data_IF_989857394046
#
_entry.id   IF_989857394046
#
_cell.length_a   1.000
_cell.length_b   1.000
_cell.length_c   1.000
_cell.angle_alpha   90.00
_cell.angle_beta   90.00
_cell.angle_gamma   90.00
#
_symmetry.space_group_name_H-M   'P 1'
#
loop_
_entity.id
_entity.type
_entity.pdbx_description
1 polymer ?
#
# COMPACT_ATOMS: atom_id res chain seq x y z
N UNK A 1 78.58 52.37 40.87
CA UNK A 1 77.91 52.95 41.16
C UNK A 1 77.64 53.31 39.96
N UNK A 2 76.34 53.33 38.97
CA UNK A 2 76.04 53.50 38.01
C UNK A 2 74.03 53.67 38.22
N UNK A 3 73.55 54.73 38.32
CA UNK A 3 72.17 54.87 38.65
C UNK A 3 71.89 55.18 37.00
N UNK A 4 70.75 54.40 36.51
CA UNK A 4 69.86 54.40 35.25
C UNK A 4 68.77 55.65 35.75
N UNK A 5 68.21 56.28 34.58
CA UNK A 5 67.46 57.23 34.64
C UNK A 5 65.74 56.76 34.91
N UNK A 6 64.86 57.20 36.18
CA UNK A 6 63.20 57.04 36.14
C UNK A 6 63.02 57.01 34.79
N UNK A 7 61.81 56.04 34.35
CA UNK A 7 61.02 56.30 33.12
C UNK A 7 59.71 57.56 33.34
N UNK A 8 59.65 57.94 32.83
CA UNK A 8 58.96 59.35 32.52
C UNK A 8 57.23 58.92 32.76
N UNK A 9 56.12 59.21 33.60
CA UNK A 9 54.47 58.93 33.43
C UNK A 9 54.26 59.05 31.84
N UNK A 10 54.01 58.13 31.49
CA UNK A 10 52.67 57.93 30.17
C UNK A 10 51.54 58.47 30.68
N UNK A 11 50.84 59.44 30.06
CA UNK A 11 49.76 59.97 30.18
C UNK A 11 48.59 58.98 30.56
N UNK A 12 47.77 59.30 31.06
CA UNK A 12 46.77 57.58 31.28
C UNK A 12 45.57 57.95 30.36
N UNK A 13 45.82 57.38 29.48
CA UNK A 13 44.93 57.34 28.29
C UNK A 13 43.34 56.80 28.99
N UNK A 14 42.85 58.05 29.26
CA UNK A 14 41.20 58.41 29.95
C UNK A 14 40.43 57.24 28.59
N UNK A 15 39.80 56.38 29.08
CA UNK A 15 38.88 55.97 27.73
C UNK A 15 38.00 56.91 27.54
N UNK A 16 37.95 57.32 25.49
CA UNK A 16 37.80 58.04 25.25
C UNK A 16 35.50 57.62 24.88
N UNK A 17 35.08 57.80 25.75
CA UNK A 17 33.40 57.92 25.25
C UNK A 17 33.49 58.05 23.44
N UNK A 18 33.12 57.23 22.53
CA UNK A 18 33.00 57.17 21.30
C UNK A 18 32.13 58.07 20.58
N UNK A 19 31.25 58.79 21.45
CA UNK A 19 30.51 60.02 20.97
C UNK A 19 31.68 61.62 20.75
N UNK A 20 32.23 61.02 21.86
CA UNK A 20 33.18 62.14 22.44
C UNK A 20 34.44 62.16 20.69
N UNK A 21 34.75 61.19 20.70
CA UNK A 21 35.56 60.85 19.89
C UNK A 21 34.86 61.46 17.72
N UNK A 22 33.91 60.75 17.91
CA UNK A 22 32.69 61.78 16.76
C UNK A 22 32.39 63.01 16.58
N UNK A 23 32.11 63.66 17.74
CA UNK A 23 32.02 65.16 17.98
C UNK A 23 33.23 65.51 17.41
N UNK A 24 34.25 65.18 17.79
CA UNK A 24 35.75 66.10 17.75
C UNK A 24 36.41 65.72 16.03
N UNK A 25 35.60 65.22 15.78
CA UNK A 25 35.97 64.84 13.71
C UNK A 25 35.01 65.85 13.07
N UNK A 26 34.09 66.73 14.13
CA UNK A 26 33.07 67.12 13.05
C UNK A 26 32.83 68.94 13.78
N UNK A 27 33.62 69.38 14.87
CA UNK A 27 33.70 70.28 15.83
C UNK A 27 34.98 70.59 16.46
N UNK A 28 35.54 71.93 16.81
CA UNK A 28 36.84 72.61 17.35
C UNK A 28 36.52 71.21 19.15
N UNK A 29 37.92 71.62 19.44
CA UNK A 29 37.97 70.74 21.06
C UNK A 29 37.00 70.87 21.75
N UNK A 30 36.78 72.32 22.00
CA UNK A 30 36.63 73.16 23.16
C UNK A 30 34.47 73.10 23.07
N UNK A 31 34.21 73.19 21.70
CA UNK A 31 32.82 73.08 21.66
C UNK A 31 32.38 71.50 21.64
N UNK A 32 33.46 70.50 21.21
CA UNK A 32 32.74 69.17 21.24
C UNK A 32 32.52 68.63 22.68
N UNK A 33 33.73 68.97 23.30
CA UNK A 33 33.34 69.00 24.87
C UNK A 33 32.87 69.24 25.71
N UNK A 34 32.10 70.83 25.24
CA UNK A 34 31.00 70.82 26.00
C UNK A 34 29.68 70.46 25.12
N UNK A 35 29.17 70.20 24.56
CA UNK A 35 28.27 69.02 23.59
C UNK A 35 28.18 67.58 24.07
N UNK A 36 29.50 67.27 24.16
CA UNK A 36 29.61 65.93 25.03
C UNK A 36 28.89 66.33 26.58
N UNK A 37 29.68 66.61 27.03
CA UNK A 37 29.18 66.88 28.77
C UNK A 37 27.91 67.17 28.98
N UNK A 38 26.82 68.70 28.11
CA UNK A 38 25.94 68.89 28.25
C UNK A 38 24.91 68.05 27.95
N UNK A 39 24.99 67.36 26.13
CA UNK A 39 24.21 66.91 26.07
C UNK A 39 24.47 65.16 25.73
N UNK A 40 25.40 64.38 26.14
CA UNK A 40 25.41 63.16 25.98
C UNK A 40 25.65 62.16 27.10
N UNK A 41 26.85 63.10 28.15
CA UNK A 41 27.60 62.57 29.57
C UNK A 41 26.18 62.27 31.17
N UNK A 42 25.50 63.26 30.41
CA UNK A 42 24.26 62.95 31.75
C UNK A 42 23.06 62.47 30.98
N UNK A 43 22.58 61.90 29.64
CA UNK A 43 21.80 61.54 28.99
C UNK A 43 21.70 59.87 29.37
N UNK A 44 21.34 59.49 29.90
CA UNK A 44 21.25 58.04 29.81
C UNK A 44 20.58 57.14 28.61
N UNK A 45 21.20 56.70 27.49
CA UNK A 45 20.80 56.07 26.79
C UNK A 45 19.96 54.56 27.27
N UNK A 46 18.66 54.60 27.26
CA UNK A 46 18.13 53.31 27.15
C UNK A 46 17.96 52.51 26.24
N UNK A 47 19.17 51.59 25.79
CA UNK A 47 19.43 50.60 24.92
C UNK A 47 18.14 49.23 25.40
N UNK A 48 17.28 49.33 24.52
CA UNK A 48 16.75 47.72 23.92
C UNK A 48 17.11 46.94 24.07
N UNK A 49 17.28 45.64 24.00
CA UNK A 49 18.06 44.82 23.93
C UNK A 49 17.71 44.31 22.80
N UNK A 50 18.29 44.24 21.75
CA UNK A 50 18.10 43.89 20.21
C UNK A 50 18.42 42.38 20.23
N UNK A 51 18.64 41.83 21.62
CA UNK A 51 18.01 40.23 21.55
C UNK A 51 16.62 39.88 21.57
N UNK A 52 16.09 40.44 20.18
CA UNK A 52 14.25 39.90 20.73
C UNK A 52 13.99 38.74 20.97
N UNK A 53 12.70 38.86 21.37
CA UNK A 53 11.87 37.76 21.87
C UNK A 53 11.52 37.41 20.68
N UNK A 54 11.37 37.95 19.30
CA UNK A 54 10.88 37.35 18.00
C UNK A 54 12.10 36.38 17.59
N UNK A 55 13.62 36.43 17.65
CA UNK A 55 14.14 35.65 17.30
C UNK A 55 13.64 33.91 17.50
N UNK A 56 13.33 33.77 18.86
CA UNK A 56 13.27 32.71 18.95
C UNK A 56 12.04 32.12 18.47
N UNK A 57 11.15 33.16 18.70
CA UNK A 57 9.62 33.01 18.15
C UNK A 57 9.93 31.99 16.49
N UNK A 58 10.57 32.46 15.86
CA UNK A 58 11.43 32.01 14.73
C UNK A 58 11.94 30.52 14.69
N UNK A 59 12.75 30.37 15.74
CA UNK A 59 13.43 29.61 15.37
C UNK A 59 12.43 28.08 16.37
N UNK A 60 11.49 28.54 17.11
CA UNK A 60 10.84 27.30 17.91
C UNK A 60 9.60 27.13 16.62
N UNK A 61 9.02 27.91 15.90
CA UNK A 61 8.46 27.51 14.89
C UNK A 61 8.80 26.64 13.85
N UNK A 62 10.46 26.95 13.37
CA UNK A 62 10.93 25.89 12.96
C UNK A 62 10.99 24.67 13.12
N UNK A 63 11.25 24.51 14.97
CA UNK A 63 11.61 23.41 15.47
C UNK A 63 10.53 22.28 15.41
N UNK A 64 9.68 23.16 15.84
CA UNK A 64 8.00 22.63 16.16
C UNK A 64 7.58 21.90 14.43
N UNK A 65 7.82 22.85 12.97
CA UNK A 65 7.59 22.24 12.15
C UNK A 65 8.56 21.05 11.57
N UNK A 66 9.80 21.38 11.99
CA UNK A 66 10.57 20.33 11.63
C UNK A 66 10.45 18.86 12.31
N UNK A 67 10.25 18.70 13.76
CA UNK A 67 9.56 17.51 14.41
C UNK A 67 8.06 17.10 14.18
N UNK A 68 7.27 18.34 13.66
CA UNK A 68 6.00 17.71 12.66
C UNK A 68 6.47 16.69 11.68
N UNK A 69 7.21 17.32 10.81
CA UNK A 69 7.40 16.36 9.45
C UNK A 69 8.73 15.43 9.53
N UNK A 70 9.46 15.07 11.01
CA UNK A 70 9.69 13.53 11.13
C UNK A 70 8.95 13.25 11.77
N UNK A 71 8.03 13.58 12.73
CA UNK A 71 6.89 12.57 12.98
C UNK A 71 5.98 12.12 11.60
N UNK A 72 5.42 12.47 10.91
CA UNK A 72 4.97 12.30 9.76
C UNK A 72 5.53 11.35 8.74
N UNK A 73 6.54 12.03 8.92
CA UNK A 73 7.52 10.94 7.90
C UNK A 73 7.82 9.45 8.54
N UNK A 74 8.24 9.53 9.82
CA UNK A 74 8.30 8.36 10.39
C UNK A 74 7.13 7.21 10.55
N UNK A 75 6.14 7.94 10.65
CA UNK A 75 4.18 7.49 10.26
C UNK A 75 3.96 6.87 8.82
N UNK A 76 4.42 7.65 8.10
CA UNK A 76 4.15 7.13 6.38
C UNK A 76 4.51 5.98 6.31
N UNK A 77 3.55 5.28 5.88
CA UNK A 77 3.95 4.28 4.82
C UNK A 77 4.82 4.18 3.70
N UNK A 78 5.52 3.42 3.51
CA UNK A 78 6.33 3.21 2.19
C UNK A 78 5.35 3.53 0.82
N UNK A 79 5.79 4.71 0.28
CA UNK A 79 5.20 4.85 -1.37
C UNK A 79 5.06 3.51 -1.75
N UNK A 80 3.46 2.99 -2.15
CA UNK A 80 3.55 2.15 -2.95
C UNK A 80 4.23 2.30 -4.34
N UNK A 81 4.39 1.12 -5.07
CA UNK A 81 5.73 0.92 -6.39
C UNK A 81 4.85 1.41 -7.31
N UNK A 82 5.34 2.24 -8.22
CA UNK A 82 4.71 3.10 -9.56
C UNK A 82 4.51 2.11 -10.77
N UNK A 83 3.90 2.38 -11.44
CA UNK A 83 3.48 1.25 -11.96
C UNK A 83 5.06 0.85 -13.05
N UNK A 84 5.63 2.05 -13.37
CA UNK A 84 6.86 1.87 -13.98
C UNK A 84 8.17 1.32 -13.15
N UNK A 85 8.37 1.34 -11.95
CA UNK A 85 8.99 0.26 -11.17
C UNK A 85 8.68 -1.36 -11.22
N UNK A 86 7.21 -1.37 -10.85
CA UNK A 86 6.23 -2.53 -11.21
C UNK A 86 7.13 -3.11 -12.29
N UNK A 87 6.56 -2.92 -13.21
CA UNK A 87 7.41 -3.00 -15.05
C UNK A 87 8.84 -3.46 -15.12
N UNK A 88 9.77 -2.66 -14.42
CA UNK A 88 11.16 -2.67 -14.51
C UNK A 88 11.42 -3.75 -13.09
N UNK A 89 11.13 -4.00 -12.59
CA UNK A 89 11.21 -5.34 -11.43
C UNK A 89 10.17 -6.42 -11.79
N UNK A 90 9.56 -6.60 -13.10
CA UNK A 90 9.34 -7.51 -13.27
C UNK A 90 8.04 -8.42 -12.33
N UNK A 91 7.63 -7.71 -11.62
CA UNK A 91 7.00 -8.09 -10.58
C UNK A 91 5.58 -8.79 -10.90
N UNK A 92 4.80 -8.92 -11.99
CA UNK A 92 3.90 -9.46 -12.92
C UNK A 92 4.39 -10.66 -13.92
N UNK A 93 5.47 -11.19 -14.20
CA UNK A 93 6.07 -11.82 -14.81
C UNK A 93 6.39 -12.93 -14.35
N UNK A 94 6.16 -14.20 -14.96
CA UNK A 94 5.86 -15.75 -14.42
C UNK A 94 7.12 -16.23 -15.05
N UNK A 95 7.92 -16.53 -13.96
CA UNK A 95 9.29 -17.21 -14.62
C UNK A 95 8.67 -19.00 -15.02
N UNK A 96 9.85 -19.62 -15.70
CA UNK A 96 9.08 -20.70 -16.65
C UNK A 96 9.17 -21.83 -15.76
N UNK A 97 10.10 -21.55 -14.84
CA UNK A 97 9.83 -22.82 -13.66
C UNK A 97 8.45 -22.92 -12.84
N UNK A 98 7.73 -21.53 -12.94
CA UNK A 98 6.68 -21.18 -11.87
C UNK A 98 5.20 -21.24 -12.86
N UNK A 99 5.26 -22.08 -14.26
CA UNK A 99 4.29 -21.79 -14.90
C UNK A 99 3.89 -24.02 -15.20
N UNK A 100 4.30 -24.30 -14.32
CA UNK A 100 4.04 -25.90 -14.25
C UNK A 100 2.93 -26.13 -13.90
N UNK A 101 2.42 -26.89 -14.73
CA UNK A 101 0.83 -27.09 -13.92
C UNK A 101 0.69 -28.02 -12.39
N UNK A 102 1.78 -29.11 -12.65
CA UNK A 102 1.98 -30.04 -11.21
C UNK A 102 2.14 -29.23 -10.13
N UNK A 103 2.96 -28.15 -10.06
CA UNK A 103 3.13 -27.31 -8.50
C UNK A 103 1.74 -26.82 -8.36
N UNK A 104 0.38 -26.68 -9.39
CA UNK A 104 -0.72 -25.52 -9.01
C UNK A 104 -1.87 -26.62 -8.49
N UNK A 105 -1.16 -28.09 -9.28
CA UNK A 105 -2.49 -29.07 -8.38
C UNK A 105 -2.55 -29.12 -7.01
N UNK A 106 -1.30 -28.79 -6.13
CA UNK A 106 -1.41 -28.44 -4.12
C UNK A 106 -2.46 -27.00 -4.27
N UNK A 107 -2.16 -26.44 -4.83
CA UNK A 107 -3.08 -25.28 -4.66
C UNK A 107 -4.55 -25.63 -4.93
N UNK A 108 -5.10 -26.09 -6.40
CA UNK A 108 -6.06 -26.78 -6.26
C UNK A 108 -6.74 -27.27 -5.68
N UNK A 109 -6.53 -28.21 -4.78
CA UNK A 109 -6.82 -29.22 -3.56
C UNK A 109 -7.09 -28.28 -2.52
N UNK A 110 -6.14 -27.26 -2.50
CA UNK A 110 -6.24 -26.69 -1.14
C UNK A 110 -7.93 -25.64 -1.33
N UNK A 111 -8.04 -25.18 -2.76
CA UNK A 111 -9.18 -24.71 -3.24
C UNK A 111 -10.52 -25.02 -3.56
N UNK A 112 -10.54 -26.23 -3.73
CA UNK A 112 -11.45 -27.71 -3.22
C UNK A 112 -12.34 -27.91 -1.76
N UNK A 113 -10.71 -27.99 -0.76
CA UNK A 113 -11.40 -28.13 1.00
C UNK A 113 -11.95 -26.39 1.23
N UNK A 114 -11.12 -25.49 0.29
CA UNK A 114 -12.03 -24.34 1.09
C UNK A 114 -13.51 -24.12 0.53
N UNK A 115 -14.06 -24.78 -1.03
CA UNK A 115 -14.57 -24.38 -1.89
C UNK A 115 -16.17 -25.44 -0.81
N UNK A 116 -16.02 -26.18 -0.42
CA UNK A 116 -16.18 -27.35 0.28
C UNK A 116 -16.90 -26.78 1.86
N UNK A 117 -15.72 -26.10 2.61
CA UNK A 117 -16.11 -25.31 3.78
C UNK A 117 -16.92 -24.32 3.65
N UNK A 118 -17.05 -23.11 2.58
CA UNK A 118 -17.70 -22.31 2.49
C UNK A 118 -19.30 -22.31 1.54
N UNK A 119 -19.45 -23.83 1.35
CA UNK A 119 -20.60 -24.38 0.84
C UNK A 119 -20.97 -25.17 1.93
N UNK A 120 -20.68 -25.16 3.06
CA UNK A 120 -20.63 -26.12 4.68
C UNK A 120 -20.74 -27.55 4.36
N UNK A 121 -20.18 -28.83 3.57
CA UNK A 121 -19.84 -29.82 3.45
C UNK A 121 -18.63 -30.33 4.14
N UNK A 122 -17.79 -29.27 4.55
CA UNK A 122 -16.79 -29.74 5.25
C UNK A 122 -16.58 -28.45 6.21
N UNK A 123 -16.43 -28.73 7.85
CA UNK A 123 -16.33 -27.85 9.20
C UNK A 123 -15.11 -28.60 9.36
N UNK A 124 -14.09 -27.66 10.24
CA UNK A 124 -12.84 -27.94 10.53
C UNK A 124 -11.68 -29.38 10.16
N UNK A 125 -12.17 -28.89 8.73
CA UNK A 125 -11.31 -30.28 7.93
C UNK A 125 -12.09 -31.38 7.79
N UNK A 126 -13.05 -31.51 8.57
CA UNK A 126 -13.80 -32.66 8.95
C UNK A 126 -15.03 -32.66 8.08
N UNK A 127 -15.61 -33.89 7.41
CA UNK A 127 -16.65 -34.05 6.26
C UNK A 127 -17.73 -33.77 7.19
N UNK A 128 -18.74 -32.98 6.67
CA UNK A 128 -20.43 -33.00 7.63
C UNK A 128 -21.03 -33.62 6.71
N UNK A 129 -21.31 -35.36 7.39
CA UNK A 129 -21.89 -36.49 6.78
C UNK A 129 -23.24 -36.08 6.00
N UNK A 130 -24.15 -35.00 7.55
CA UNK A 130 -25.28 -34.79 7.23
C UNK A 130 -25.25 -33.49 5.63
N UNK A 131 -24.61 -32.99 5.82
CA UNK A 131 -24.56 -31.72 4.18
C UNK A 131 -24.29 -32.65 2.84
N UNK A 132 -23.26 -34.04 2.91
CA UNK A 132 -23.29 -34.39 1.66
C UNK A 132 -24.79 -34.66 0.60
N UNK A 133 -25.77 -34.87 1.60
CA UNK A 133 -27.13 -34.93 1.01
C UNK A 133 -27.90 -33.50 0.45
N UNK A 134 -27.00 -32.02 1.28
CA UNK A 134 -27.72 -30.90 0.93
C UNK A 134 -27.76 -30.25 -0.60
N UNK A 135 -28.46 -30.07 -1.05
CA UNK A 135 -28.56 -29.09 -2.94
C UNK A 135 -28.14 -27.70 -2.59
N UNK A 136 -27.17 -27.56 -2.81
CA UNK A 136 -27.08 -25.66 -3.24
C UNK A 136 -28.08 -25.36 -3.97
N UNK A 137 -28.71 -24.01 -3.68
CA UNK A 137 -29.52 -23.31 -3.72
C UNK A 137 -29.22 -22.04 -4.30
N UNK A 138 -29.39 -21.00 -5.56
CA UNK A 138 -28.83 -20.19 -6.08
C UNK A 138 -29.24 -19.14 -4.48
N UNK A 139 -30.07 -19.12 -4.03
CA UNK A 139 -30.67 -18.28 -3.12
C UNK A 139 -29.07 -18.75 -1.26
N UNK A 140 -29.43 -19.37 -1.29
CA UNK A 140 -28.30 -19.48 -0.18
C UNK A 140 -26.43 -19.56 -0.83
N UNK A 141 -26.25 -20.45 -1.85
CA UNK A 141 -25.04 -20.50 -2.26
C UNK A 141 -24.24 -19.13 -3.09
N UNK A 142 -25.21 -18.98 -3.97
CA UNK A 142 -24.81 -17.46 -4.60
C UNK A 142 -24.49 -16.71 -4.38
N UNK A 143 -24.68 -15.73 -3.22
CA UNK A 143 -24.19 -14.64 -2.72
C UNK A 143 -22.31 -15.70 -1.76
N UNK A 144 -22.17 -16.96 -1.43
CA UNK A 144 -21.37 -17.27 -1.11
C UNK A 144 -20.35 -17.62 -1.98
N UNK A 145 -20.92 -17.63 -3.24
CA UNK A 145 -19.85 -18.51 -4.06
C UNK A 145 -19.38 -16.96 -5.33
N UNK A 146 -20.36 -16.14 -5.24
CA UNK A 146 -19.68 -14.45 -5.64
C UNK A 146 -18.97 -13.90 -5.06
N UNK A 147 -18.75 -14.09 -3.72
CA UNK A 147 -18.06 -13.07 -2.85
C UNK A 147 -16.57 -14.57 -2.59
N UNK A 148 -16.83 -15.69 -2.90
CA UNK A 148 -15.50 -16.28 -3.08
C UNK A 148 -14.15 -16.10 -4.17
N UNK A 149 -12.98 -16.41 -2.97
CA UNK A 149 -11.84 -16.84 -3.90
C UNK A 149 -11.75 -17.77 -5.33
N UNK A 150 -11.05 -17.66 -6.12
CA UNK A 150 -10.73 -18.33 -7.49
C UNK A 150 -9.16 -18.67 -7.75
N UNK A 151 -8.18 -18.40 -6.78
CA UNK A 151 -7.12 -18.57 -6.83
C UNK A 151 -7.24 -20.37 -6.75
N UNK A 152 -6.64 -20.99 -7.35
CA UNK A 152 -6.44 -22.29 -7.43
C UNK A 152 -7.64 -23.09 -8.25
N UNK A 153 -8.75 -22.42 -8.35
CA UNK A 153 -9.37 -22.72 -9.09
C UNK A 153 -9.63 -23.30 -10.66
N UNK A 154 -9.86 -25.09 -10.67
CA UNK A 154 -9.79 -25.15 -12.37
C UNK A 154 -10.92 -24.54 -12.78
N UNK A 155 -11.00 -24.20 -14.07
CA UNK A 155 -11.73 -23.27 -14.63
C UNK A 155 -11.78 -24.05 -16.28
N UNK A 156 -12.86 -23.92 -16.76
CA UNK A 156 -12.72 -24.26 -18.39
C UNK A 156 -13.69 -22.98 -19.16
N UNK A 157 -13.41 -22.46 -20.08
CA UNK A 157 -14.08 -21.88 -20.91
C UNK A 157 -15.25 -22.62 -21.56
N UNK A 158 -16.29 -22.14 -21.30
CA UNK A 158 -17.45 -23.10 -21.67
C UNK A 158 -18.04 -22.01 -22.88
N UNK A 159 -18.14 -20.80 -22.92
CA UNK A 159 -18.39 -19.60 -23.84
C UNK A 159 -17.47 -18.84 -23.97
N UNK A 160 -17.09 -18.01 -24.93
CA UNK A 160 -16.75 -16.74 -25.62
C UNK A 160 -16.82 -15.77 -26.55
N UNK A 161 -16.74 -14.85 -26.75
CA UNK A 161 -17.00 -13.78 -27.65
C UNK A 161 -15.90 -14.43 -28.46
N UNK A 162 -14.77 -14.59 -28.65
CA UNK A 162 -13.55 -15.39 -28.75
C UNK A 162 -13.75 -16.82 -29.06
N UNK A 163 -14.34 -17.34 -29.94
CA UNK A 163 -14.25 -18.82 -30.39
C UNK A 163 -13.19 -19.58 -29.97
N UNK A 164 -11.84 -18.84 -30.73
CA UNK A 164 -10.25 -19.75 -30.63
C UNK A 164 -10.30 -19.62 -28.98
N UNK A 165 -10.42 -19.02 -27.82
CA UNK A 165 -10.81 -19.06 -26.43
C UNK A 165 -11.53 -20.06 -25.63
N UNK A 166 -12.79 -20.77 -26.70
CA UNK A 166 -13.55 -22.25 -25.96
C UNK A 166 -12.70 -23.49 -25.91
N UNK A 167 -13.36 -23.92 -24.59
CA UNK A 167 -12.87 -24.92 -24.79
C UNK A 167 -10.88 -25.55 -23.48
N UNK A 168 -10.54 -23.54 -23.47
CA UNK A 168 -9.28 -23.54 -22.72
C UNK A 168 -9.77 -24.11 -21.11
N UNK A 169 -8.46 -24.78 -21.01
CA UNK A 169 -9.16 -25.33 -19.26
C UNK A 169 -7.79 -24.93 -18.65
N UNK A 170 -7.49 -24.93 -17.47
CA UNK A 170 -7.09 -24.83 -16.36
C UNK A 170 -7.01 -24.62 -14.93
N UNK A 171 -5.51 -24.30 -14.21
CA UNK A 171 -5.85 -23.95 -12.68
C UNK A 171 -5.40 -22.13 -12.82
N UNK A 172 -6.01 -21.43 -12.19
CA UNK A 172 -6.39 -20.22 -11.63
C UNK A 172 -4.84 -19.66 -10.69
N UNK A 173 -4.16 -18.91 -12.01
CA UNK A 173 -2.49 -18.30 -10.53
C UNK A 173 -2.61 -17.23 -10.22
N UNK A 174 -3.52 -15.98 -11.23
CA UNK A 174 -3.87 -14.84 -10.79
C UNK A 174 -5.51 -14.54 -11.07
N UNK A 175 -6.20 -14.18 -10.15
CA UNK A 175 -7.41 -13.22 -10.57
C UNK A 175 -7.03 -12.05 -10.41
N UNK A 176 -6.83 -10.99 -12.04
CA UNK A 176 -6.72 -9.73 -11.55
C UNK A 176 -8.09 -9.17 -11.44
N UNK A 177 -8.35 -8.08 -12.22
CA UNK A 177 -9.78 -7.46 -11.83
C UNK A 177 -10.73 -8.01 -13.27
N UNK A 178 -10.32 -7.94 -14.80
CA UNK A 178 -10.65 -8.34 -15.72
C UNK A 178 -10.07 -9.39 -16.32
N UNK A 179 -9.33 -10.26 -15.46
CA UNK A 179 -8.88 -10.98 -16.81
C UNK A 179 -8.73 -12.23 -15.62
N UNK A 180 -8.72 -13.76 -15.87
CA UNK A 180 -7.86 -14.88 -14.96
C UNK A 180 -6.66 -14.90 -15.94
N UNK A 181 -5.44 -15.30 -15.09
CA UNK A 181 -4.74 -15.80 -15.62
C UNK A 181 -4.51 -17.50 -15.30
N UNK A 182 -5.10 -18.30 -16.38
CA UNK A 182 -4.58 -19.78 -16.05
C UNK A 182 -3.44 -20.47 -16.49
N UNK A 183 -3.08 -21.52 -15.93
CA UNK A 183 -1.79 -22.46 -16.35
C UNK A 183 -2.72 -24.12 -16.86
N UNK A 184 -2.30 -23.96 -18.04
CA UNK A 184 -3.05 -25.49 -19.24
C UNK A 184 -2.36 -26.74 -18.52
N UNK A 185 -2.99 -27.64 -18.60
CA UNK A 185 -1.98 -28.97 -18.79
C UNK A 185 -1.01 -29.26 -19.09
N UNK A 186 -0.86 -27.96 -20.41
CA UNK A 186 0.55 -28.33 -21.31
C UNK A 186 1.22 -27.40 -20.58
N UNK A 187 1.36 -26.86 -19.46
CA UNK A 187 2.56 -26.14 -18.49
C UNK A 187 2.42 -24.72 -19.90
N UNK A 188 1.60 -24.26 -20.21
CA UNK A 188 1.40 -22.67 -20.99
C UNK A 188 0.21 -22.20 -19.94
N UNK A 189 0.73 -20.53 -19.74
CA UNK A 189 0.02 -19.69 -19.50
C UNK A 189 -1.08 -19.16 -20.54
N UNK A 190 -2.03 -18.61 -20.06
CA UNK A 190 -3.49 -18.38 -20.65
C UNK A 190 -4.00 -17.37 -19.91
N UNK A 191 -4.34 -16.53 -20.53
CA UNK A 191 -4.62 -15.03 -20.27
C UNK A 191 -6.04 -14.81 -20.82
N UNK A 192 -7.36 -15.32 -20.12
CA UNK A 192 -8.67 -15.06 -20.63
C UNK A 192 -9.41 -14.05 -20.04
N UNK A 193 -10.07 -12.99 -20.51
CA UNK A 193 -10.93 -12.19 -20.55
C UNK A 193 -11.98 -12.68 -19.69
N UNK A 194 -12.72 -11.82 -18.60
CA UNK A 194 -13.44 -12.24 -17.46
C UNK A 194 -14.82 -11.30 -18.59
N UNK A 195 -14.95 -10.52 -19.23
CA UNK A 195 -16.22 -9.80 -20.13
C UNK A 195 -16.43 -10.39 -21.69
N UNK A 196 -17.47 -11.08 -21.85
CA UNK A 196 -18.35 -11.74 -22.50
C UNK A 196 -17.47 -13.52 -22.93
N UNK A 197 -17.56 -13.65 -21.36
CA UNK A 197 -16.66 -15.50 -21.42
C UNK A 197 -17.61 -15.76 -20.06
N UNK A 198 -17.97 -17.16 -20.27
CA UNK A 198 -18.39 -18.07 -19.39
C UNK A 198 -17.82 -19.18 -19.27
N UNK A 199 -17.10 -19.15 -17.70
CA UNK A 199 -16.72 -20.13 -17.25
C UNK A 199 -16.81 -21.43 -16.59
N UNK A 200 -16.83 -22.38 -16.52
CA UNK A 200 -16.94 -23.66 -15.84
C UNK A 200 -16.46 -24.00 -14.89
N UNK A 201 -16.66 -24.45 -13.53
CA UNK A 201 -15.76 -25.11 -12.59
C UNK A 201 -16.74 -26.00 -11.89
N UNK A 202 -15.84 -27.11 -11.68
CA UNK A 202 -16.07 -28.52 -10.93
C UNK A 202 -15.59 -28.65 -9.45
N UNK A 203 -16.44 -28.99 -8.49
CA UNK A 203 -16.19 -28.99 -6.95
C UNK A 203 -16.18 -30.48 -6.49
N UNK A 204 -15.44 -31.58 -6.56
CA UNK A 204 -16.06 -32.99 -6.29
C UNK A 204 -16.10 -33.29 -4.83
N UNK A 205 -17.27 -33.74 -4.17
CA UNK A 205 -17.81 -34.08 -3.40
C UNK A 205 -16.94 -35.42 -2.48
N UNK A 206 -16.84 -35.37 -1.31
CA UNK A 206 -16.10 -36.28 -0.87
C UNK A 206 -17.21 -37.68 -0.99
N UNK A 207 -16.42 -39.08 -0.64
CA UNK A 207 -17.67 -39.82 -0.93
C UNK A 207 -18.26 -40.27 0.36
N UNK A 208 -19.43 -40.66 0.58
CA UNK A 208 -20.29 -41.45 1.43
C UNK A 208 -20.06 -42.85 1.45
N UNK A 209 -19.30 -42.92 2.39
CA UNK A 209 -19.49 -44.56 2.82
C UNK A 209 -20.63 -44.91 2.83
N UNK A 210 -20.89 -45.86 1.80
CA UNK A 210 -21.94 -46.66 1.45
C UNK A 210 -23.08 -46.51 0.22
N UNK A 211 -22.53 -45.84 -0.42
CA UNK A 211 -23.11 -45.46 -2.03
C UNK A 211 -22.71 -46.24 -2.59
N UNK A 212 -22.89 -47.53 -2.65
CA UNK A 212 -22.81 -48.31 -4.04
C UNK A 212 -23.55 -47.96 -5.01
N UNK A 213 -22.79 -47.33 -6.29
CA UNK A 213 -24.02 -47.25 -7.45
C UNK A 213 -23.35 -48.60 -8.51
N UNK A 214 -24.66 -49.39 -8.62
CA UNK A 214 -24.17 -50.33 -9.56
C UNK A 214 -24.56 -49.60 -10.89
N UNK A 215 -23.01 -50.05 -11.57
CA UNK A 215 -22.71 -50.02 -12.59
C UNK A 215 -21.21 -48.97 -12.60
N UNK A 216 -20.25 -49.93 -12.57
CA UNK A 216 -18.75 -50.19 -13.33
C UNK A 216 -17.71 -48.93 -13.15
N UNK A 217 -18.11 -47.65 -12.56
CA UNK A 217 -17.40 -46.54 -12.80
C UNK A 217 -17.50 -45.85 -11.59
N UNK A 218 -16.30 -45.66 -10.77
CA UNK A 218 -15.56 -44.54 -9.48
C UNK A 218 -15.68 -43.56 -9.91
N UNK A 219 -16.84 -43.41 -10.22
CA UNK A 219 -17.59 -41.47 -10.48
C UNK A 219 -17.91 -40.93 -9.56
N UNK A 220 -17.03 -40.60 -8.03
CA UNK A 220 -17.71 -39.91 -7.20
C UNK A 220 -18.44 -38.27 -7.66
N UNK A 221 -19.59 -38.43 -6.91
CA UNK A 221 -20.58 -37.01 -6.88
C UNK A 221 -19.62 -35.82 -7.27
N UNK A 222 -20.28 -34.74 -7.94
CA UNK A 222 -19.21 -33.31 -8.47
C UNK A 222 -20.60 -32.44 -8.63
N UNK A 223 -19.93 -31.37 -8.06
CA UNK A 223 -21.04 -30.03 -8.33
C UNK A 223 -20.29 -28.94 -9.37
N UNK A 224 -20.91 -29.06 -10.64
CA UNK A 224 -20.47 -28.30 -11.30
C UNK A 224 -21.49 -27.14 -11.22
N UNK A 225 -20.45 -25.78 -11.57
CA UNK A 225 -21.13 -24.84 -11.63
C UNK A 225 -20.55 -23.42 -12.73
N UNK A 226 -21.63 -22.83 -13.34
CA UNK A 226 -21.10 -21.74 -14.31
C UNK A 226 -20.88 -20.31 -13.68
N UNK A 227 -19.91 -20.00 -13.99
CA UNK A 227 -19.55 -18.32 -13.69
C UNK A 227 -19.59 -17.47 -14.99
N UNK A 228 -20.10 -16.58 -14.34
CA UNK A 228 -20.84 -15.18 -15.40
C UNK A 228 -19.76 -14.42 -15.62
N UNK A 229 -18.73 -14.57 -16.15
CA UNK A 229 -17.39 -13.48 -16.18
C UNK A 229 -17.77 -11.88 -16.11
N UNK A 230 -18.68 -11.73 -16.81
CA UNK A 230 -18.99 -9.56 -16.87
C UNK A 230 -19.32 -9.70 -15.57
N UNK A 231 -19.81 -10.21 -14.36
CA UNK A 231 -20.40 -10.74 -13.50
C UNK A 231 -18.91 -9.95 -12.00
N UNK A 232 -18.15 -10.44 -12.88
CA UNK A 232 -16.61 -11.17 -11.58
C UNK A 232 -15.30 -9.75 -12.52
N UNK A 233 -15.80 -8.90 -13.12
CA UNK A 233 -14.58 -7.97 -13.31
C UNK A 233 -14.43 -7.09 -12.22
N UNK A 234 -14.23 -7.52 -11.15
CA UNK A 234 -13.98 -7.11 -9.91
C UNK A 234 -12.43 -7.78 -9.27
N UNK A 235 -11.74 -7.19 -8.65
CA UNK A 235 -10.87 -7.71 -7.94
C UNK A 235 -11.24 -8.91 -6.73
N UNK A 236 -10.82 -10.04 -6.18
CA UNK A 236 -11.07 -10.58 -5.23
C UNK A 236 -11.12 -10.05 -3.87
N UNK A 237 -10.67 -9.15 -3.20
CA UNK A 237 -10.36 -8.48 -2.91
C UNK A 237 -12.11 -7.42 -2.50
N UNK A 238 -11.77 -6.91 -3.80
CA UNK A 238 -13.25 -5.86 -3.85
C UNK A 238 -14.52 -6.69 -4.21
N UNK A 239 -14.38 -7.97 -4.30
CA UNK A 239 -15.69 -8.90 -4.44
C UNK A 239 -16.14 -9.43 -2.86
N UNK A 240 -15.35 -9.53 -2.20
CA UNK A 240 -15.63 -9.79 -1.21
C UNK A 240 -16.31 -9.08 -0.15
N UNK A 241 -16.24 -7.55 -0.44
CA UNK A 241 -16.75 -6.57 0.61
C UNK A 241 -17.61 -6.22 -0.42
N UNK A 242 -18.10 -6.78 -1.82
CA UNK A 242 -19.08 -5.77 -3.06
C UNK A 242 -20.70 -6.64 -1.96
N UNK A 243 -21.74 -5.59 -1.89
CA UNK A 243 -23.22 -5.78 -1.90
C UNK A 243 -23.74 -5.98 -3.44
N UNK A 244 -23.52 -7.42 -3.78
CA UNK A 244 -23.75 -8.27 -5.09
C UNK A 244 -25.67 -7.55 -5.47
N UNK A 245 -26.07 -7.18 -6.68
CA UNK A 245 -27.06 -6.86 -6.65
C UNK A 245 -27.44 -6.88 -7.93
N UNK A 246 -28.75 -7.91 -8.33
CA UNK A 246 -28.71 -8.78 -9.84
C UNK A 246 -29.29 -7.36 -10.84
N UNK A 247 -28.67 -7.89 -11.48
CA UNK A 247 -28.65 -7.22 -12.66
C UNK A 247 -28.90 -8.20 -14.19
N UNK A 248 -29.65 -7.84 -15.28
CA UNK A 248 -30.01 -8.53 -16.34
C UNK A 248 -28.45 -9.03 -16.99
N UNK A 249 -28.82 -9.92 -16.91
CA UNK A 249 -27.71 -10.65 -17.31
C UNK A 249 -27.98 -10.84 -19.38
N UNK A 250 -26.57 -9.80 -19.35
CA UNK A 250 -26.77 -9.87 -21.51
C UNK A 250 -25.90 -10.62 -21.53
N UNK A 251 -26.96 -12.29 -21.55
CA UNK A 251 -26.26 -13.85 -22.25
C UNK A 251 -25.67 -12.77 -23.35
N UNK A 252 -24.46 -13.58 -24.12
CA UNK A 252 -23.65 -13.71 -25.51
C UNK A 252 -24.61 -13.88 -26.67
#
# INVERSE_FOLDING_TARGET
MTSSPRPANSPTTTPSHPAHTLLARAHSPDTASRIFGDKIKNKPLLLNPTASADRDKRALRRHVRLRKQEYYLRKRKPRPLSAKEKRELGVFELKKEEVSYRLYEGLHRMWVDYMLEVLGYMKDGQVVQQSLRKTVTPQGGGPLLASADFHGAQLEVVRCADAGRVGTSGIVIRDTKFTFVLVTAKDEVRVVPKKNTVFRYEIPLPEVAGEVREGGERQGRSLVFELHGNQFEFRPADRANRKFKWKVTDYL
#
